data_IF_868931465271
#
_entry.id   IF_868931465271
#
_cell.length_a   1.000
_cell.length_b   1.000
_cell.length_c   1.000
_cell.angle_alpha   90.00
_cell.angle_beta   90.00
_cell.angle_gamma   90.00
#
_symmetry.space_group_name_H-M   'P 1'
#
loop_
_entity.id
_entity.type
_entity.pdbx_description
1 polymer ?
#
# COMPACT_ATOMS: atom_id res chain seq x y z
N UNK A 1 26.26 27.56 -9.55
CA UNK A 1 25.50 26.74 -10.16
C UNK A 1 26.35 25.72 -9.03
N UNK A 2 25.83 25.24 -7.85
CA UNK A 2 26.24 24.48 -6.79
C UNK A 2 25.86 22.99 -7.67
N UNK A 3 27.48 22.20 -7.39
CA UNK A 3 27.23 20.98 -7.38
C UNK A 3 26.65 19.93 -6.61
N UNK A 4 25.54 19.43 -7.26
CA UNK A 4 24.01 19.04 -6.63
C UNK A 4 25.01 17.48 -6.14
N UNK A 5 25.67 17.51 -5.01
CA UNK A 5 26.31 15.86 -4.49
C UNK A 5 25.18 14.96 -5.11
N UNK A 6 26.02 13.99 -6.33
CA UNK A 6 25.10 13.04 -6.50
C UNK A 6 25.07 11.81 -5.19
N UNK A 7 23.89 11.75 -4.51
CA UNK A 7 23.06 10.79 -3.10
C UNK A 7 22.97 9.54 -3.89
N UNK A 8 23.94 9.13 -3.73
CA UNK A 8 23.67 7.40 -3.81
C UNK A 8 22.17 6.75 -3.46
N UNK A 9 21.60 5.76 -4.19
CA UNK A 9 20.39 5.56 -3.56
C UNK A 9 19.81 4.38 -2.17
N UNK A 10 19.00 5.08 -1.60
CA UNK A 10 19.05 3.81 -0.29
C UNK A 10 18.46 2.70 -0.81
N UNK A 11 19.54 1.71 -0.76
CA UNK A 11 19.14 0.02 -1.15
C UNK A 11 18.47 -0.63 0.09
N UNK A 12 17.59 -1.12 -0.67
CA UNK A 12 16.58 -2.04 0.35
C UNK A 12 16.23 -3.40 -0.60
N UNK A 13 16.49 -4.42 0.15
CA UNK A 13 16.67 -6.10 -0.39
C UNK A 13 14.92 -6.13 0.32
N UNK A 14 13.80 -6.92 -0.86
CA UNK A 14 12.83 -6.98 -0.54
C UNK A 14 12.63 -8.26 -0.83
N UNK A 15 12.19 -9.02 0.12
CA UNK A 15 11.80 -10.62 0.35
C UNK A 15 10.39 -10.71 0.08
N UNK A 16 9.39 -11.83 -0.77
CA UNK A 16 8.38 -12.45 -0.49
C UNK A 16 8.17 -13.38 0.08
N UNK A 17 6.99 -13.72 0.67
CA UNK A 17 7.18 -14.53 1.67
C UNK A 17 6.26 -15.29 1.52
N UNK A 18 5.33 -16.47 1.16
CA UNK A 18 4.07 -17.01 1.21
C UNK A 18 2.70 -16.66 0.57
N UNK A 19 3.25 -15.53 -0.75
CA UNK A 19 2.26 -15.00 -1.24
C UNK A 19 2.27 -15.83 -2.52
N UNK A 20 0.57 -15.61 -2.79
CA UNK A 20 0.42 -16.07 -3.94
C UNK A 20 0.76 -15.58 -5.46
N UNK A 21 0.93 -16.41 -6.26
CA UNK A 21 1.54 -16.11 -7.27
C UNK A 21 1.46 -14.82 -8.01
N UNK A 22 0.19 -14.88 -8.52
CA UNK A 22 -0.80 -13.84 -9.00
C UNK A 22 0.05 -12.45 -8.36
N UNK A 23 -0.41 -12.17 -7.01
CA UNK A 23 0.18 -10.94 -5.88
C UNK A 23 1.43 -10.96 -6.50
N UNK A 24 2.04 -12.11 -6.04
CA UNK A 24 3.75 -12.04 -5.81
C UNK A 24 4.31 -11.34 -7.12
N UNK A 25 3.66 -11.86 -8.30
CA UNK A 25 4.40 -11.20 -9.60
C UNK A 25 4.06 -9.94 -9.74
N UNK A 26 2.79 -9.30 -9.48
CA UNK A 26 2.05 -7.96 -9.67
C UNK A 26 3.15 -7.22 -8.53
N UNK A 27 3.68 -7.77 -7.77
CA UNK A 27 4.62 -7.21 -6.54
C UNK A 27 5.69 -7.08 -7.43
N UNK A 28 6.44 -7.74 -7.88
CA UNK A 28 7.34 -7.78 -8.37
C UNK A 28 7.86 -6.66 -9.61
N UNK A 29 6.99 -6.87 -10.57
CA UNK A 29 6.98 -6.18 -11.50
C UNK A 29 6.89 -4.25 -10.91
N UNK A 30 5.86 -4.14 -9.78
CA UNK A 30 5.79 -2.92 -9.48
C UNK A 30 6.65 -2.05 -8.39
N UNK A 31 7.17 -3.31 -7.54
CA UNK A 31 8.52 -2.81 -6.53
C UNK A 31 9.88 -2.57 -7.31
N UNK A 32 10.11 -3.41 -8.62
CA UNK A 32 10.66 -2.98 -9.61
C UNK A 32 11.03 -1.82 -10.45
N UNK A 33 9.62 -1.64 -10.89
CA UNK A 33 9.36 0.21 -11.72
C UNK A 33 9.44 0.94 -10.85
N UNK A 34 9.18 0.84 -9.53
CA UNK A 34 9.55 2.08 -8.68
C UNK A 34 11.01 2.59 -8.89
N UNK A 35 11.95 2.04 -9.10
CA UNK A 35 13.47 2.16 -9.63
C UNK A 35 13.41 2.77 -10.96
N UNK A 36 12.72 2.68 -11.92
CA UNK A 36 12.51 3.69 -12.98
C UNK A 36 12.05 5.24 -13.08
N UNK A 37 11.63 5.32 -11.65
CA UNK A 37 10.27 6.45 -11.58
C UNK A 37 11.06 7.39 -10.76
N UNK A 38 12.21 7.11 -10.27
CA UNK A 38 12.88 8.08 -9.22
C UNK A 38 14.23 7.33 -8.86
N UNK A 39 15.19 7.68 -8.04
CA UNK A 39 16.82 7.52 -7.47
C UNK A 39 16.96 7.94 -6.41
N UNK A 40 16.03 8.52 -5.59
CA UNK A 40 16.53 8.11 -4.21
C UNK A 40 16.68 6.90 -3.40
N UNK A 41 16.19 6.04 -3.86
CA UNK A 41 15.74 5.17 -3.23
C UNK A 41 16.00 3.62 -4.23
N UNK A 42 16.53 2.45 -3.76
CA UNK A 42 16.63 1.13 -4.68
C UNK A 42 16.33 -0.18 -4.36
N UNK A 43 15.48 -0.47 -4.73
CA UNK A 43 14.39 -1.40 -4.53
C UNK A 43 14.93 -2.86 -5.31
N UNK A 44 15.04 -3.84 -4.25
CA UNK A 44 16.32 -5.19 -5.52
C UNK A 44 15.58 -6.50 -4.92
N UNK A 45 15.11 -7.12 -5.42
CA UNK A 45 13.85 -8.52 -4.87
C UNK A 45 15.31 -9.44 -4.71
N UNK A 46 14.84 -9.82 -3.71
CA UNK A 46 16.17 -10.79 -3.00
C UNK A 46 15.85 -12.62 -3.23
N UNK A 47 16.69 -13.24 -3.56
CA UNK A 47 16.44 -14.76 -3.63
C UNK A 47 16.16 -14.82 -2.09
N UNK A 48 15.27 -15.74 -0.94
CA UNK A 48 15.33 -16.07 0.21
C UNK A 48 16.17 -17.59 0.20
N UNK A 49 16.77 -17.76 1.20
CA UNK A 49 17.10 -19.07 2.00
C UNK A 49 15.69 -19.78 2.15
N UNK A 50 15.31 -20.84 1.51
CA UNK A 50 14.25 -21.62 1.77
C UNK A 50 14.20 -21.69 3.44
N UNK A 51 15.04 -22.07 3.79
CA UNK A 51 15.72 -23.31 5.44
C UNK A 51 15.74 -21.93 6.69
N UNK A 52 15.79 -20.55 6.10
CA UNK A 52 15.74 -19.55 7.26
C UNK A 52 14.59 -19.67 8.06
N UNK A 53 14.64 -19.95 9.60
CA UNK A 53 13.74 -20.12 10.82
C UNK A 53 12.68 -19.10 10.88
N UNK A 54 13.42 -17.56 10.74
CA UNK A 54 12.34 -16.49 10.41
C UNK A 54 11.42 -16.77 9.09
N UNK A 55 11.92 -17.35 7.82
CA UNK A 55 11.15 -17.71 6.67
C UNK A 55 10.36 -18.61 7.00
N UNK A 56 10.46 -19.72 7.89
CA UNK A 56 9.75 -20.80 7.87
C UNK A 56 8.45 -19.96 8.81
N UNK A 57 8.49 -19.02 9.91
CA UNK A 57 7.75 -18.96 10.66
C UNK A 57 6.52 -17.75 9.67
N UNK A 58 7.42 -16.80 8.69
CA UNK A 58 6.12 -16.17 7.36
C UNK A 58 5.66 -17.25 6.44
N UNK A 59 5.67 -18.37 6.44
CA UNK A 59 5.54 -18.69 4.89
C UNK A 59 3.65 -18.95 4.91
N UNK A 60 3.48 -19.44 5.75
CA UNK A 60 1.66 -19.55 6.58
C UNK A 60 1.34 -18.35 6.89
N UNK A 61 0.13 -18.12 6.61
CA UNK A 61 -1.29 -17.03 6.86
C UNK A 61 -1.70 -17.47 8.79
N UNK A 62 -0.67 -17.45 9.43
CA UNK A 62 -0.58 -18.32 10.76
C UNK A 62 -0.74 -16.79 11.81
N UNK A 63 -0.84 -16.30 12.86
CA UNK A 63 -1.17 -15.64 13.81
C UNK A 63 0.16 -16.03 14.46
N UNK A 64 1.35 -15.03 14.50
CA UNK A 64 2.53 -14.83 15.11
C UNK A 64 2.57 -13.98 16.33
N UNK A 65 3.16 -14.43 18.11
CA UNK A 65 3.61 -13.38 18.39
C UNK A 65 5.07 -12.99 18.59
N UNK A 66 5.14 -12.00 18.78
CA UNK A 66 6.25 -11.16 18.70
C UNK A 66 6.98 -11.56 19.99
N UNK A 67 7.45 -12.69 20.72
CA UNK A 67 7.87 -12.81 21.93
C UNK A 67 9.80 -12.78 21.42
N UNK A 68 10.36 -13.34 22.59
CA UNK A 68 11.85 -12.96 22.72
C UNK A 68 12.35 -13.94 21.95
N UNK A 69 11.83 -14.95 21.20
CA UNK A 69 12.38 -15.81 19.83
C UNK A 69 12.28 -15.25 18.85
N UNK A 70 11.00 -14.83 18.72
CA UNK A 70 10.78 -14.21 17.62
C UNK A 70 11.69 -13.20 16.71
N UNK A 71 11.23 -12.12 17.76
CA UNK A 71 12.66 -10.54 18.06
C UNK A 71 14.13 -11.52 17.72
N UNK A 72 14.42 -12.72 18.25
CA UNK A 72 16.14 -12.63 17.99
C UNK A 72 15.93 -13.28 16.67
N UNK A 73 14.96 -13.86 15.95
CA UNK A 73 14.84 -14.20 14.40
C UNK A 73 14.98 -13.23 13.90
N UNK A 74 14.70 -12.37 13.84
CA UNK A 74 14.41 -11.14 13.21
C UNK A 74 15.57 -10.35 12.97
N UNK A 75 16.44 -10.15 14.38
CA UNK A 75 17.54 -9.17 14.83
C UNK A 75 18.56 -9.93 13.94
N UNK A 76 18.44 -11.20 13.78
CA UNK A 76 20.12 -12.28 13.11
C UNK A 76 19.39 -11.90 11.31
N UNK A 77 18.25 -11.93 11.27
CA UNK A 77 18.03 -12.59 9.74
C UNK A 77 18.82 -11.78 8.51
N UNK A 78 19.53 -10.39 8.79
CA UNK A 78 20.42 -9.92 8.24
C UNK A 78 21.41 -10.23 7.72
N UNK A 79 21.58 -10.74 9.04
CA UNK A 79 23.19 -11.40 8.77
C UNK A 79 23.41 -12.64 8.31
N UNK A 80 21.89 -13.29 8.63
CA UNK A 80 21.38 -14.71 8.14
C UNK A 80 21.60 -14.91 6.07
N UNK A 81 20.99 -13.94 5.97
CA UNK A 81 20.38 -13.49 4.71
C UNK A 81 21.95 -12.88 4.24
N UNK A 82 22.91 -12.02 4.20
CA UNK A 82 23.63 -11.46 4.01
C UNK A 82 24.69 -12.72 3.32
N UNK A 83 24.82 -13.93 4.24
CA UNK A 83 26.07 -15.04 4.27
C UNK A 83 25.32 -15.60 3.27
N UNK A 84 23.22 -15.72 3.10
CA UNK A 84 23.19 -16.65 1.95
C UNK A 84 24.24 -16.06 0.62
N UNK A 85 23.69 -14.69 0.24
CA UNK A 85 23.42 -14.13 -0.91
C UNK A 85 24.96 -14.16 -1.22
N UNK A 86 25.82 -13.94 -0.18
CA UNK A 86 27.42 -14.15 -0.75
C UNK A 86 27.58 -15.57 -1.00
N UNK A 87 27.18 -16.41 -0.51
CA UNK A 87 27.19 -17.91 -1.22
C UNK A 87 26.46 -18.18 -2.69
N UNK A 88 25.77 -17.83 -2.89
CA UNK A 88 24.84 -17.60 -3.89
C UNK A 88 25.88 -16.72 -5.01
N UNK A 89 26.41 -15.65 -4.58
CA UNK A 89 27.22 -15.08 -5.39
C UNK A 89 28.77 -15.79 -5.96
N UNK A 90 29.77 -16.39 -4.72
CA UNK A 90 30.31 -17.14 -5.07
C UNK A 90 29.85 -18.54 -6.11
N UNK A 91 29.20 -18.81 -5.74
CA UNK A 91 28.42 -20.19 -6.40
C UNK A 91 28.28 -19.89 -7.96
N UNK A 92 27.70 -18.48 -8.33
CA UNK A 92 27.79 -18.25 -9.63
C UNK A 92 28.55 -17.09 -10.17
N UNK A 93 29.77 -16.57 -9.69
CA UNK A 93 30.44 -16.07 -9.84
C UNK A 93 29.97 -14.35 -9.88
N UNK A 94 29.34 -14.25 -9.39
CA UNK A 94 28.47 -13.05 -9.38
C UNK A 94 29.31 -11.67 -7.95
N UNK A 95 29.09 -10.45 -8.20
CA UNK A 95 29.34 -9.68 -7.82
C UNK A 95 28.62 -9.74 -6.59
N UNK A 96 29.17 -9.54 -5.14
CA UNK A 96 28.53 -9.54 -3.94
C UNK A 96 27.37 -8.31 -3.68
N UNK A 97 26.36 -8.46 -3.80
CA UNK A 97 25.36 -7.53 -3.46
C UNK A 97 25.74 -7.42 -1.65
N UNK A 98 24.83 -6.23 -1.00
CA UNK A 98 24.49 -6.20 0.65
C UNK A 98 23.81 -4.89 0.57
N UNK A 99 22.81 -4.99 1.14
CA UNK A 99 21.55 -4.28 1.36
C UNK A 99 21.78 -3.37 3.06
N UNK A 100 21.46 -2.22 2.83
CA UNK A 100 21.70 -1.92 4.45
C UNK A 100 20.20 -1.93 5.53
N UNK A 101 19.36 -2.77 4.43
CA UNK A 101 17.95 -2.87 5.14
C UNK A 101 17.06 -3.99 4.15
N UNK A 102 16.77 -5.05 4.93
CA UNK A 102 15.46 -6.20 4.27
C UNK A 102 13.71 -5.83 4.69
N UNK A 103 13.36 -5.66 4.20
CA UNK A 103 11.40 -5.83 4.15
C UNK A 103 11.00 -7.26 3.36
N UNK A 104 10.85 -8.06 4.37
CA UNK A 104 10.16 -9.00 4.24
C UNK A 104 8.34 -8.97 3.97
N UNK A 105 7.93 -9.24 2.72
CA UNK A 105 6.43 -8.87 2.94
C UNK A 105 5.47 -10.10 3.04
N UNK A 106 5.00 -10.58 3.98
CA UNK A 106 4.30 -11.80 3.80
C UNK A 106 2.50 -11.88 4.11
N UNK A 107 2.25 -12.97 3.87
CA UNK A 107 0.93 -13.05 4.73
C UNK A 107 0.71 -13.84 5.80
N UNK A 108 1.95 -13.70 6.66
CA UNK A 108 1.74 -13.76 8.33
C UNK A 108 0.40 -12.23 9.12
N UNK A 109 0.08 -12.88 10.24
CA UNK A 109 -0.40 -12.07 10.93
C UNK A 109 -0.19 -11.95 12.36
N UNK A 110 0.01 -10.66 12.71
CA UNK A 110 0.71 -10.49 14.16
C UNK A 110 -0.39 -10.99 15.21
N UNK A 111 -0.10 -11.26 16.10
CA UNK A 111 -1.63 -11.57 17.18
C UNK A 111 -2.21 -10.56 18.12
N UNK A 112 -0.74 -9.40 17.88
CA UNK A 112 -1.61 -7.82 18.47
C UNK A 112 -1.97 -7.01 17.70
N UNK A 113 -2.77 -7.67 16.42
CA UNK A 113 -3.12 -6.73 15.69
C UNK A 113 -2.23 -5.78 14.01
N UNK A 114 -0.51 -5.73 14.79
CA UNK A 114 -0.15 -5.19 14.03
C UNK A 114 0.25 -5.52 12.18
N UNK A 115 0.78 -4.84 11.34
CA UNK A 115 0.72 -5.08 10.44
C UNK A 115 2.38 -5.06 9.85
N UNK A 116 2.49 -4.01 10.77
CA UNK A 116 4.16 -4.26 10.30
C UNK A 116 5.35 -4.39 12.31
N UNK A 117 6.47 -4.64 11.84
CA UNK A 117 7.19 -5.34 12.99
C UNK A 117 9.11 -5.20 12.31
N UNK A 118 9.67 -4.41 12.80
CA UNK A 118 11.25 -4.36 12.74
C UNK A 118 11.97 -4.74 14.05
N UNK A 119 13.57 -4.85 13.58
CA UNK A 119 14.54 -4.94 14.49
C UNK A 119 15.55 -4.45 13.37
N UNK A 120 16.62 -3.49 14.00
CA UNK A 120 17.89 -3.43 13.47
C UNK A 120 17.64 -2.94 11.80
N UNK A 121 18.57 -4.15 10.82
CA UNK A 121 18.14 -4.01 9.99
C UNK A 121 16.78 -4.65 8.95
N UNK A 122 16.12 -5.42 9.60
CA UNK A 122 14.91 -5.99 9.50
C UNK A 122 13.74 -5.17 9.58
N UNK A 123 13.07 -5.72 8.97
CA UNK A 123 11.35 -4.89 8.83
C UNK A 123 10.74 -5.92 7.90
N UNK A 124 9.52 -6.18 8.71
CA UNK A 124 8.15 -7.55 8.07
C UNK A 124 7.18 -6.50 8.34
N UNK A 125 6.36 -6.68 6.77
CA UNK A 125 5.50 -6.26 6.30
C UNK A 125 4.07 -7.22 6.34
N UNK A 126 3.07 -7.82 7.53
CA UNK A 126 2.58 -8.95 7.68
C UNK A 126 0.82 -8.67 7.24
N UNK A 127 0.79 -8.98 6.07
CA UNK A 127 -0.77 -8.53 5.60
C UNK A 127 -1.76 -9.90 5.61
N UNK A 128 -1.41 -10.57 6.45
CA UNK A 128 -2.55 -12.03 6.67
C UNK A 128 -3.59 -10.93 7.50
N UNK A 129 -3.98 -9.90 7.52
CA UNK A 129 -5.19 -9.64 8.28
C UNK A 129 -5.89 -8.67 7.23
N UNK A 130 -4.90 -8.18 5.55
CA UNK A 130 -5.89 -7.85 5.13
C UNK A 130 -6.94 -8.19 4.62
N UNK A 131 -8.20 -7.73 4.34
CA UNK A 131 -9.86 -8.54 4.00
C UNK A 131 -10.16 -7.35 3.12
N UNK A 132 -11.09 -7.85 2.18
CA UNK A 132 -11.47 -7.33 0.74
C UNK A 132 -12.18 -6.13 0.65
N UNK A 133 -12.39 -6.25 2.12
CA UNK A 133 -13.49 -5.07 2.62
C UNK A 133 -12.96 -3.40 3.07
N UNK A 134 -11.35 -3.86 3.31
CA UNK A 134 -10.71 -2.78 3.38
C UNK A 134 -10.43 -2.33 1.41
N UNK A 135 -10.93 -2.80 0.48
CA UNK A 135 -10.42 -1.90 -0.63
C UNK A 135 -11.74 -1.48 -0.81
N UNK A 136 -10.81 0.29 -1.61
CA UNK A 136 -9.54 0.68 -2.34
C UNK A 136 -9.17 1.08 -0.81
N UNK A 137 -7.79 0.63 -0.88
CA UNK A 137 -6.91 -0.09 -1.79
C UNK A 137 -6.56 -1.76 -2.09
N UNK A 138 -5.71 -2.12 -2.91
CA UNK A 138 -5.35 -3.96 -3.06
C UNK A 138 -4.14 -3.74 -2.52
N UNK A 139 -4.11 -5.22 -1.90
CA UNK A 139 -3.51 -6.05 -1.30
C UNK A 139 -1.81 -5.64 -1.92
N UNK A 140 -1.62 -5.24 -3.12
CA UNK A 140 0.16 -4.97 -3.58
C UNK A 140 0.01 -3.43 -3.60
N UNK A 141 -1.07 -2.51 -3.04
CA UNK A 141 -0.85 -1.19 -3.50
C UNK A 141 -0.51 -0.84 -1.88
N UNK A 142 -1.19 -1.58 -1.04
CA UNK A 142 -1.42 -1.83 0.71
C UNK A 142 0.54 -2.00 0.87
N UNK A 143 0.94 -3.24 0.54
CA UNK A 143 2.63 -3.23 0.40
C UNK A 143 3.44 -2.25 -0.01
N UNK A 144 3.26 -1.98 -1.55
CA UNK A 144 4.46 -1.29 -1.79
C UNK A 144 3.88 0.22 -0.80
N UNK A 145 2.83 0.79 -0.39
CA UNK A 145 3.05 2.37 0.31
C UNK A 145 3.50 1.99 1.74
N UNK A 146 3.39 0.62 2.15
CA UNK A 146 4.24 0.03 3.92
C UNK A 146 5.54 0.16 3.15
N UNK A 147 6.13 -0.97 2.13
CA UNK A 147 7.57 -0.78 1.61
C UNK A 147 8.04 0.45 1.56
N UNK A 148 7.39 1.83 1.07
CA UNK A 148 8.25 3.02 0.91
C UNK A 148 8.08 3.69 2.21
N UNK A 149 7.09 3.19 3.09
CA UNK A 149 7.43 4.13 4.31
C UNK A 149 8.45 3.25 5.14
N UNK A 150 8.67 2.11 5.26
CA UNK A 150 9.85 1.59 5.95
C UNK A 150 11.13 1.55 5.32
N UNK A 151 11.38 1.75 3.65
CA UNK A 151 12.17 2.52 3.36
C UNK A 151 12.92 3.68 3.79
N UNK A 152 12.02 4.62 3.38
CA UNK A 152 12.07 6.19 3.99
C UNK A 152 12.70 6.17 5.31
N UNK A 153 11.61 5.47 6.33
CA UNK A 153 12.56 5.40 8.05
C UNK A 153 13.57 4.76 8.25
N UNK A 154 14.03 3.82 7.18
CA UNK A 154 15.47 3.29 7.52
C UNK A 154 16.19 3.89 6.64
N UNK A 155 16.10 4.49 6.03
CA UNK A 155 17.31 5.72 4.82
C UNK A 155 17.21 6.95 6.43
N UNK A 156 16.25 7.44 6.79
CA UNK A 156 16.42 8.29 7.93
C UNK A 156 16.01 8.04 9.08
N UNK A 157 16.55 7.35 9.99
CA UNK A 157 15.96 6.98 10.81
C UNK A 157 15.30 8.01 12.25
N UNK A 158 15.79 9.14 11.84
CA UNK A 158 14.86 10.00 12.92
C UNK A 158 13.21 10.74 12.04
N UNK A 159 13.06 10.12 11.02
CA UNK A 159 11.39 9.86 11.07
C UNK A 159 10.66 8.79 11.61
N UNK A 160 11.25 8.09 12.73
CA UNK A 160 10.64 7.14 13.40
C UNK A 160 10.09 7.52 14.56
N UNK A 161 10.91 8.86 14.93
CA UNK A 161 10.75 10.04 15.91
C UNK A 161 9.47 10.77 16.11
N UNK A 162 9.59 11.07 14.36
CA UNK A 162 8.12 11.98 13.87
C UNK A 162 6.69 11.15 13.59
N UNK A 163 7.16 9.97 14.26
CA UNK A 163 5.32 9.47 14.10
C UNK A 163 4.38 10.06 14.74
N UNK A 164 3.46 10.53 14.19
CA UNK A 164 2.38 11.14 14.14
C UNK A 164 1.01 10.27 15.03
N UNK A 165 0.54 10.58 15.82
CA UNK A 165 -0.86 10.07 15.99
C UNK A 165 -2.05 10.97 15.51
N UNK A 166 -2.70 10.89 14.46
CA UNK A 166 -3.97 11.27 13.98
C UNK A 166 -4.00 12.24 13.12
N UNK A 167 -2.40 12.16 12.00
CA UNK A 167 -3.61 13.01 10.74
C UNK A 167 -3.97 12.31 9.49
N UNK A 168 -3.91 10.84 10.14
CA UNK A 168 -5.05 9.91 9.09
C UNK A 168 -4.32 9.79 7.96
N UNK A 169 -3.37 10.15 7.39
CA UNK A 169 -3.10 10.39 6.14
C UNK A 169 -1.54 10.27 5.62
N UNK A 170 -0.66 11.18 6.55
CA UNK A 170 0.95 10.84 6.03
C UNK A 170 1.22 9.48 6.37
N UNK A 171 2.19 9.60 5.59
CA UNK A 171 2.94 8.15 5.32
C UNK A 171 3.20 7.67 6.51
N UNK A 172 4.08 8.78 7.47
CA UNK A 172 4.39 8.38 8.66
C UNK A 172 3.34 8.23 9.63
N UNK A 173 1.94 8.39 9.19
CA UNK A 173 0.99 7.90 10.85
C UNK A 173 1.59 6.68 11.14
N UNK A 174 1.24 6.52 12.76
CA UNK A 174 0.88 5.44 13.27
C UNK A 174 -0.36 5.02 13.54
N UNK A 175 -0.35 3.95 12.84
CA UNK A 175 -1.50 2.77 12.85
C UNK A 175 -1.60 1.58 13.17
N UNK A 176 -2.40 1.16 14.05
CA UNK A 176 -2.01 -0.18 14.08
C UNK A 176 -2.63 -1.03 13.60
N UNK A 177 -3.72 -0.96 13.00
CA UNK A 177 -4.33 -2.19 11.62
C UNK A 177 -4.71 -1.63 10.25
N UNK A 178 -4.86 -2.54 9.83
CA UNK A 178 -4.67 -2.26 8.39
C UNK A 178 -6.07 -1.70 7.87
N UNK A 179 -6.67 -1.53 8.45
CA UNK A 179 -8.62 -1.05 8.13
C UNK A 179 -7.98 0.54 8.00
N UNK A 180 -7.00 0.73 9.19
CA UNK A 180 -6.45 2.45 9.23
C UNK A 180 -5.69 2.97 8.42
N UNK A 181 -4.41 2.20 8.08
CA UNK A 181 -3.65 2.16 7.24
C UNK A 181 -4.28 2.34 5.57
N UNK A 182 -5.54 2.22 5.31
CA UNK A 182 -5.79 2.50 3.98
C UNK A 182 -6.07 3.68 3.98
N UNK A 183 -6.46 4.73 4.91
CA UNK A 183 -6.19 6.14 4.49
C UNK A 183 -5.12 6.58 4.28
N UNK A 184 -3.86 6.61 4.85
CA UNK A 184 -2.60 6.54 3.90
C UNK A 184 -2.18 6.11 2.93
N UNK A 185 -2.74 4.61 2.63
CA UNK A 185 -2.70 4.33 0.91
C UNK A 185 -3.46 5.35 -0.24
N UNK A 186 -4.74 5.45 0.41
CA UNK A 186 -5.22 6.29 -0.58
C UNK A 186 -4.95 8.04 -0.56
N UNK A 187 -4.38 8.86 0.44
CA UNK A 187 -4.17 10.02 0.57
C UNK A 187 -2.67 10.42 -0.03
N UNK A 188 -1.82 9.27 0.42
CA UNK A 188 -0.59 9.47 -0.79
C UNK A 188 0.15 11.07 -0.33
N UNK A 189 0.06 11.19 1.02
CA UNK A 189 0.33 12.34 1.64
C UNK A 189 1.30 12.16 2.66
N UNK A 190 2.40 13.47 2.63
CA UNK A 190 3.36 13.45 3.50
C UNK A 190 3.89 14.85 4.50
N UNK A 191 3.00 15.00 5.48
CA UNK A 191 3.12 16.11 6.08
C UNK A 191 4.13 16.83 6.13
N UNK A 192 4.17 18.23 6.41
CA UNK A 192 5.38 19.28 6.95
C UNK A 192 6.65 18.78 7.35
N UNK A 193 6.04 18.56 8.78
CA UNK A 193 7.21 17.90 9.54
C UNK A 193 7.97 16.67 8.68
N UNK A 194 7.63 15.70 8.65
CA UNK A 194 8.21 14.61 7.96
C UNK A 194 9.09 14.91 6.79
N UNK A 195 8.13 15.99 5.87
CA UNK A 195 9.06 16.74 4.86
C UNK A 195 10.30 17.43 4.79
N UNK A 196 10.18 18.01 6.61
CA UNK A 196 11.45 18.84 6.67
C UNK A 196 12.40 17.41 7.02
N UNK A 197 12.14 16.43 7.82
CA UNK A 197 13.20 15.79 8.58
C UNK A 197 13.75 14.76 7.58
N UNK A 198 13.04 14.66 6.38
CA UNK A 198 13.32 13.58 4.82
C UNK A 198 14.34 14.24 4.39
N UNK A 199 14.14 15.70 4.10
CA UNK A 199 15.15 16.68 3.22
C UNK A 199 15.84 16.80 4.07
N UNK A 200 16.03 17.32 5.65
CA UNK A 200 16.98 17.54 6.06
C UNK A 200 18.02 15.65 6.03
N UNK A 201 17.45 15.33 5.94
CA UNK A 201 18.38 13.62 5.97
C UNK A 201 18.83 13.03 4.70
N UNK A 202 18.44 13.25 3.50
CA UNK A 202 17.99 12.39 2.29
C UNK A 202 18.33 13.83 0.89
N UNK A 203 18.19 15.28 1.49
CA UNK A 203 17.90 16.15 0.55
C UNK A 203 16.29 16.30 0.06
N UNK A 204 16.10 17.20 -0.20
CA UNK A 204 14.47 18.01 -0.91
C UNK A 204 13.51 16.56 -2.10
N UNK A 205 15.39 16.06 -2.73
CA UNK A 205 15.04 15.45 -3.95
C UNK A 205 13.95 13.58 -3.64
N UNK A 206 14.72 13.19 -2.18
CA UNK A 206 14.12 12.07 -1.03
C UNK A 206 12.32 12.41 -1.74
N UNK A 207 12.60 13.52 -0.94
CA UNK A 207 11.02 13.61 -0.82
C UNK A 207 10.01 14.33 -1.77
N UNK A 208 10.75 14.13 -3.05
CA UNK A 208 9.46 14.63 -4.47
C UNK A 208 9.70 13.13 -4.99
N UNK A 209 10.29 12.30 -5.20
CA UNK A 209 10.83 11.15 -5.47
C UNK A 209 9.32 10.01 -4.71
N UNK A 210 9.57 10.02 -3.64
CA UNK A 210 8.71 9.64 -2.49
C UNK A 210 7.09 9.37 -2.61
N UNK A 211 6.71 10.86 -2.84
CA UNK A 211 5.59 11.36 -3.32
C UNK A 211 5.61 11.31 -4.76
N UNK A 212 6.38 11.39 -5.97
CA UNK A 212 5.92 10.63 -7.21
C UNK A 212 5.50 9.37 -6.98
N UNK A 213 5.99 8.43 -6.28
CA UNK A 213 5.90 7.07 -5.81
C UNK A 213 4.32 6.75 -5.23
N UNK A 214 4.40 7.62 -4.03
CA UNK A 214 3.32 7.29 -3.44
C UNK A 214 1.47 7.73 -4.37
N UNK A 215 2.18 8.90 -5.43
CA UNK A 215 0.93 9.66 -5.80
C UNK A 215 -0.10 8.54 -6.49
N UNK A 216 0.80 7.10 -7.18
CA UNK A 216 0.15 6.47 -8.01
C UNK A 216 -0.47 6.65 -9.63
N UNK A 217 -0.33 7.76 -9.51
CA UNK A 217 -0.42 8.42 -11.23
C UNK A 217 0.03 7.76 -11.65
N UNK A 218 1.38 7.18 -11.88
CA UNK A 218 2.13 6.78 -12.70
C UNK A 218 1.62 4.68 -13.32
N UNK A 219 0.58 4.42 -12.65
CA UNK A 219 -0.32 2.87 -12.43
C UNK A 219 -0.89 3.26 -14.09
N UNK A 220 -1.55 4.47 -14.46
CA UNK A 220 -1.91 4.57 -15.60
C UNK A 220 -3.60 3.55 -15.45
N UNK A 221 -4.11 3.34 -16.60
CA UNK A 221 -5.21 2.83 -16.70
C UNK A 221 -5.41 1.30 -16.96
N UNK A 222 -5.84 0.50 -16.04
CA UNK A 222 -6.29 -1.34 -16.33
C UNK A 222 -6.70 -1.52 -17.98
N UNK A 223 -7.11 -0.78 -18.33
CA UNK A 223 -7.41 -0.89 -19.96
C UNK A 223 -6.22 -1.20 -20.78
N UNK A 224 -5.33 0.15 -20.23
CA UNK A 224 -4.12 0.33 -21.21
C UNK A 224 -3.14 -0.66 -20.98
N UNK A 225 -2.79 -1.65 -21.89
CA UNK A 225 -2.03 -2.93 -21.92
C UNK A 225 -0.52 -2.55 -21.82
N UNK A 226 -0.14 -1.35 -21.75
CA UNK A 226 1.41 -1.22 -21.18
C UNK A 226 1.41 0.01 -20.15
N UNK A 227 0.18 -0.01 -19.60
CA UNK A 227 0.69 1.25 -18.47
C UNK A 227 0.95 0.10 -17.12
N UNK A 228 1.42 0.28 -16.15
CA UNK A 228 1.72 -0.55 -15.04
C UNK A 228 0.45 -1.84 -14.43
N UNK A 229 -0.11 -0.64 -14.82
CA UNK A 229 -2.23 -1.81 -13.41
C UNK A 229 -2.14 -2.48 -15.27
N UNK A 230 -2.44 -2.04 -16.62
CA UNK A 230 -2.52 -3.01 -17.34
C UNK A 230 -1.64 -4.56 -17.66
N UNK A 231 -0.28 -4.13 -16.99
CA UNK A 231 0.50 -5.24 -17.15
C UNK A 231 0.23 -5.82 -15.76
N UNK A 232 -0.12 -5.67 -14.54
CA UNK A 232 -0.38 -5.94 -13.51
C UNK A 232 -1.65 -7.11 -13.69
N UNK A 233 -2.86 -6.43 -14.41
CA UNK A 233 -3.80 -7.34 -14.80
C UNK A 233 -3.57 -8.81 -15.66
N UNK A 234 -2.76 -8.58 -16.74
CA UNK A 234 -2.18 -9.53 -17.34
C UNK A 234 -1.57 -10.68 -16.90
N UNK A 235 -1.14 -10.10 -15.62
CA UNK A 235 -0.70 -11.01 -14.77
C UNK A 235 -1.11 -11.64 -13.36
N UNK A 236 -2.76 -11.75 -14.27
CA UNK A 236 -4.10 -11.39 -13.34
C UNK A 236 -4.12 -11.19 -11.66
N UNK A 237 -3.39 -9.63 -11.83
CA UNK A 237 -3.61 -8.95 -10.46
C UNK A 237 -4.60 -8.05 -10.99
N UNK A 238 -5.74 -7.38 -10.17
CA UNK A 238 -6.13 -6.33 -10.41
C UNK A 238 -5.86 -5.39 -9.32
N UNK A 239 -5.18 -4.31 -9.49
CA UNK A 239 -4.76 -2.78 -8.45
C UNK A 239 -6.63 -2.20 -8.55
N UNK A 240 -6.83 -1.95 -7.52
CA UNK A 240 -8.28 -1.00 -7.19
C UNK A 240 -8.57 0.15 -7.26
N UNK A 241 -7.00 1.12 -7.18
CA UNK A 241 -7.15 2.39 -7.32
C UNK A 241 -7.17 2.86 -8.74
N UNK A 242 -6.96 2.13 -9.63
CA UNK A 242 -6.65 1.91 -11.26
C UNK A 242 -8.34 1.72 -11.80
N UNK A 243 -9.30 1.35 -11.48
CA UNK A 243 -10.68 0.75 -11.46
C UNK A 243 -11.66 2.13 -11.73
N UNK A 244 -11.27 2.92 -10.81
CA UNK A 244 -12.01 3.95 -10.21
C UNK A 244 -12.57 3.27 -9.18
N UNK A 245 -13.39 4.76 -8.68
CA UNK A 245 -14.82 3.38 -7.17
C UNK A 245 -15.87 3.40 -8.22
N UNK A 246 -15.96 2.17 -9.21
CA UNK A 246 -17.35 1.88 -9.80
C UNK A 246 -18.16 0.98 -9.05
N UNK A 247 -19.21 1.39 -8.53
CA UNK A 247 -20.25 1.06 -7.59
C UNK A 247 -20.23 -0.56 -8.01
N UNK A 248 -20.28 -1.51 -6.90
CA UNK A 248 -20.78 -2.64 -6.93
C UNK A 248 -22.10 -3.08 -7.86
N UNK A 249 -22.55 -3.95 -8.39
CA UNK A 249 -23.45 -4.72 -8.76
C UNK A 249 -24.53 -3.55 -8.04
N UNK A 250 -24.51 -4.64 -6.70
CA UNK A 250 -25.34 -4.42 -5.57
C UNK A 250 -25.33 -3.07 -5.03
N UNK A 251 -24.17 -2.23 -5.30
CA UNK A 251 -24.49 -0.57 -4.55
C UNK A 251 -25.13 -0.11 -5.94
N UNK A 252 -24.70 -0.09 -6.82
CA UNK A 252 -25.36 0.11 -8.48
C UNK A 252 -26.93 -0.18 -8.46
N UNK A 253 -27.25 -1.33 -7.83
CA UNK A 253 -29.08 -1.76 -7.95
C UNK A 253 -29.51 -1.08 -6.80
N UNK A 254 -28.60 -1.10 -5.78
CA UNK A 254 -29.28 -0.33 -4.37
C UNK A 254 -29.62 1.17 -5.20
N UNK A 255 -28.74 1.77 -5.15
CA UNK A 255 -28.66 3.36 -5.31
C UNK A 255 -29.75 3.49 -6.35
N UNK A 256 -30.17 2.73 -7.47
CA UNK A 256 -30.84 2.51 -8.39
C UNK A 256 -32.32 2.48 -7.97
N UNK A 257 -31.82 1.31 -6.48
CA UNK A 257 -33.79 1.50 -5.86
C UNK A 257 -33.98 2.69 -4.86
N UNK A 258 -33.21 3.16 -4.30
CA UNK A 258 -32.90 4.37 -3.51
C UNK A 258 -33.28 5.65 -3.97
N UNK A 259 -32.98 5.36 -5.51
CA UNK A 259 -33.05 6.42 -6.48
C UNK A 259 -34.42 6.71 -7.00
N UNK A 260 -34.87 5.28 -7.58
CA UNK A 260 -35.85 5.29 -7.84
C UNK A 260 -37.29 5.85 -6.57
N UNK A 261 -37.37 5.14 -5.34
CA UNK A 261 -38.04 5.35 -4.39
C UNK A 261 -38.34 6.81 -4.35
N UNK A 262 -37.38 7.30 -4.08
CA UNK A 262 -37.06 8.90 -3.42
C UNK A 262 -37.76 9.60 -4.86
N UNK A 263 -37.40 9.49 -5.85
CA UNK A 263 -38.43 10.11 -7.20
C UNK A 263 -39.63 9.77 -7.15
N UNK A 264 -39.94 8.82 -6.94
CA UNK A 264 -41.72 8.31 -7.09
C UNK A 264 -42.14 8.96 -6.08
N UNK A 265 -41.70 8.98 -4.48
CA UNK A 265 -42.18 9.48 -3.45
C UNK A 265 -42.46 11.01 -3.68
N UNK A 266 -41.54 11.65 -4.20
CA UNK A 266 -41.63 13.23 -4.94
C UNK A 266 -42.59 13.28 -5.69
N UNK A 267 -42.93 12.34 -6.52
CA UNK A 267 -43.73 12.99 -7.73
C UNK A 267 -44.95 12.67 -7.01
N UNK A 268 -45.30 11.20 -6.40
CA UNK A 268 -46.84 11.14 -5.65
C UNK A 268 -47.31 12.57 -4.35
N UNK A 269 -45.84 13.08 -3.70
CA UNK A 269 -46.15 14.50 -2.96
C UNK A 269 -46.13 15.23 -3.45
N UNK A 270 -45.72 15.28 -5.04
CA UNK A 270 -46.55 16.67 -5.44
C UNK A 270 -47.70 16.45 -6.18
N UNK A 271 -47.90 15.72 -6.66
CA UNK A 271 -49.65 15.27 -7.09
C UNK A 271 -50.47 15.66 -6.33
N UNK A 272 -50.16 14.90 -5.29
CA UNK A 272 -51.10 15.60 -4.05
C UNK A 272 -51.13 16.99 -3.35
N UNK A 273 -50.28 17.26 -3.52
CA UNK A 273 -50.54 18.65 -2.86
C UNK A 273 -51.10 19.62 -4.64
N UNK A 274 -50.32 19.22 -5.49
CA UNK A 274 -51.24 20.27 -6.62
C UNK A 274 -52.52 19.64 -7.00
N UNK A 275 -53.41 18.29 -6.74
CA UNK A 275 -54.67 18.42 -6.65
C UNK A 275 -55.29 18.88 -5.19
N UNK A 276 -54.35 19.12 -4.18
CA UNK A 276 -55.02 19.49 -3.02
C UNK A 276 -55.20 21.30 -3.45
N UNK A 277 -54.11 21.99 -4.39
CA UNK A 277 -54.35 23.30 -4.38
C UNK A 277 -55.10 23.44 -5.79
N UNK A 278 -55.13 22.30 -6.30
CA UNK A 278 -57.10 22.84 -7.51
C UNK A 278 -58.38 22.71 -6.85
N UNK A 279 -58.14 21.83 -6.05
CA UNK A 279 -59.03 21.58 -4.74
C UNK A 279 -59.64 23.18 -4.55
N UNK A 280 -58.64 23.62 -3.37
CA UNK A 280 -58.88 24.70 -2.63
C UNK A 280 -59.07 26.18 -3.52
N UNK A 281 -58.33 26.24 -4.84
CA UNK A 281 -58.92 27.15 -6.20
C UNK A 281 -59.66 27.08 -6.69
N UNK A 282 -61.29 26.01 -6.29
CA UNK A 282 -62.02 25.77 -6.71
C UNK A 282 -62.32 25.55 -8.17
N UNK A 283 -61.33 24.89 -8.67
CA UNK A 283 -61.55 24.31 -9.90
C UNK A 283 -62.31 22.60 -10.00
N UNK A 284 -63.84 23.27 -9.71
CA UNK A 284 -64.73 22.15 -9.75
C UNK A 284 -64.58 21.37 -11.25
N UNK A 285 -64.11 19.92 -11.65
CA UNK A 285 -64.04 19.59 -12.06
C UNK A 285 -65.49 19.80 -13.34
N UNK A 286 -64.70 20.53 -14.64
CA UNK A 286 -66.08 20.37 -15.74
C UNK A 286 -66.51 19.15 -16.10
N UNK A 287 -67.15 18.16 -15.02
CA UNK A 287 -67.86 17.38 -15.79
C UNK A 287 -69.23 17.70 -15.99
N UNK A 288 -69.73 18.48 -17.01
CA UNK A 288 -70.94 18.70 -17.54
C UNK A 288 -70.74 19.69 -18.92
#
# INVERSE_FOLDING_TARGET
MDDAQVIEPYRTGICLVGIESATSDALRFLITHCNELQRSFEFELIPLNPGDPLVQQLKAPRAITADAKFNSLVEGFAGRQKAFESRLADAFDLKPCSHPSYVIISLARFTNGFYAWGRNETEIIALGGWERAFAPPSLAEYALTITLRLAASSAVPALESERHLGTLGCLMDFNQSLDTVRFKVLNSFICADCRRVLSAGRGDQAYKDLLLLLGKTWLGESQNALSPAGICRKLGYDLFLTRGIKPSWWETVSGKLLGDAVTETIKLVAALLLALLLLRLGLKAAGG
#
